data_IF_636706346738
#
_entry.id   IF_636706346738
#
_cell.length_a   1.000
_cell.length_b   1.000
_cell.length_c   1.000
_cell.angle_alpha   90.00
_cell.angle_beta   90.00
_cell.angle_gamma   90.00
#
_symmetry.space_group_name_H-M   'P 1'
#
loop_
_entity.id
_entity.type
_entity.pdbx_description
1 polymer ?
#
# COMPACT_ATOMS: atom_id res chain seq x y z
N UNK A 1 -7.21 30.53 18.49
CA UNK A 1 -5.82 31.19 17.70
C UNK A 1 -5.59 30.04 16.70
N UNK A 2 -5.72 30.40 15.34
CA UNK A 2 -5.25 29.62 14.38
C UNK A 2 -3.69 29.76 14.08
N UNK A 3 -2.46 29.37 14.65
CA UNK A 3 -1.24 30.16 14.37
C UNK A 3 -1.13 29.47 12.70
N UNK A 4 -0.75 30.18 12.04
CA UNK A 4 -0.40 29.92 10.72
C UNK A 4 0.91 29.43 11.13
N UNK A 5 1.32 28.52 10.92
CA UNK A 5 3.24 28.20 11.25
C UNK A 5 3.39 28.43 9.96
N UNK A 6 4.03 29.48 9.66
CA UNK A 6 5.02 29.46 8.80
C UNK A 6 5.72 28.02 8.01
N UNK A 7 5.01 27.11 7.56
CA UNK A 7 5.94 25.63 7.05
C UNK A 7 6.76 26.14 6.24
N UNK A 8 7.91 25.29 6.76
CA UNK A 8 9.13 25.31 5.81
C UNK A 8 8.83 24.81 4.47
N UNK A 9 9.16 25.07 3.11
CA UNK A 9 9.24 24.81 1.78
C UNK A 9 9.70 23.28 1.88
N UNK A 10 9.44 22.43 0.98
CA UNK A 10 9.58 20.92 1.03
C UNK A 10 11.38 21.10 0.49
N UNK A 11 11.56 21.62 -0.61
CA UNK A 11 13.06 22.18 -0.91
C UNK A 11 14.06 22.67 0.42
N UNK A 12 13.29 23.17 1.27
CA UNK A 12 14.36 23.72 2.35
C UNK A 12 14.48 22.76 3.35
N UNK A 13 13.45 21.97 3.47
CA UNK A 13 13.89 20.53 4.43
C UNK A 13 14.42 19.50 3.68
N UNK A 14 14.28 19.05 2.60
CA UNK A 14 15.49 18.39 1.85
C UNK A 14 16.53 18.64 1.76
N UNK A 15 17.42 20.05 1.80
CA UNK A 15 18.25 20.86 1.74
C UNK A 15 18.56 20.06 2.89
N UNK A 16 18.24 20.28 4.12
CA UNK A 16 18.74 20.45 5.50
C UNK A 16 18.40 18.86 6.01
N UNK A 17 18.04 17.80 5.05
CA UNK A 17 18.51 16.56 5.32
C UNK A 17 19.23 15.75 4.28
N UNK A 18 20.39 16.82 3.60
CA UNK A 18 20.80 15.98 2.57
C UNK A 18 22.00 15.28 3.39
N UNK A 19 22.50 14.13 3.22
CA UNK A 19 23.21 13.19 3.63
C UNK A 19 22.61 12.17 4.56
N UNK A 20 21.33 12.59 5.03
CA UNK A 20 20.73 11.27 5.32
C UNK A 20 20.82 10.06 4.94
N UNK A 21 20.82 8.86 5.53
CA UNK A 21 20.98 7.46 4.72
C UNK A 21 19.70 6.91 5.16
N UNK A 22 19.07 6.34 4.25
CA UNK A 22 17.83 5.87 4.19
C UNK A 22 17.60 4.18 4.84
N UNK A 23 17.15 3.67 5.07
CA UNK A 23 15.79 3.69 5.77
C UNK A 23 16.03 4.92 6.90
N UNK A 24 14.77 6.13 6.88
CA UNK A 24 15.26 6.98 8.39
C UNK A 24 13.82 7.14 8.80
N UNK A 25 13.65 7.48 10.19
CA UNK A 25 12.34 7.74 10.64
C UNK A 25 11.68 9.10 10.72
N UNK A 26 10.63 9.17 11.16
CA UNK A 26 10.63 10.89 11.56
C UNK A 26 11.68 11.51 12.74
N UNK A 27 11.83 10.62 13.47
CA UNK A 27 12.62 11.11 15.10
C UNK A 27 13.80 11.31 13.79
N UNK A 28 14.85 10.45 13.72
CA UNK A 28 15.68 10.33 12.69
C UNK A 28 16.20 11.61 11.54
N UNK A 29 15.15 12.14 11.20
CA UNK A 29 14.94 13.26 10.40
C UNK A 29 15.23 14.53 11.06
N UNK A 30 14.30 14.38 12.00
CA UNK A 30 14.21 16.21 13.62
C UNK A 30 15.80 15.83 13.89
N UNK A 31 16.23 14.79 13.98
CA UNK A 31 17.86 14.78 14.63
C UNK A 31 18.90 14.81 13.78
N UNK A 32 18.42 14.39 12.50
CA UNK A 32 19.88 15.25 11.49
C UNK A 32 19.56 16.37 10.91
N UNK A 33 18.10 16.98 11.17
CA UNK A 33 17.85 18.21 10.78
C UNK A 33 18.30 19.12 11.75
N UNK A 34 18.54 18.82 13.07
CA UNK A 34 19.38 19.76 14.59
C UNK A 34 20.29 19.33 13.90
N UNK A 35 20.88 18.41 13.89
CA UNK A 35 22.68 18.78 13.50
C UNK A 35 22.94 19.61 12.24
N UNK A 36 22.18 19.41 11.56
CA UNK A 36 22.56 20.35 10.19
C UNK A 36 21.79 21.99 10.29
N UNK A 37 22.12 22.42 11.52
CA UNK A 37 21.35 23.88 12.16
C UNK A 37 20.09 23.82 11.53
N UNK A 38 19.17 23.08 10.84
CA UNK A 38 17.98 23.42 10.39
C UNK A 38 17.29 24.73 11.25
N UNK A 39 16.16 24.90 10.41
CA UNK A 39 15.26 26.11 11.13
C UNK A 39 14.02 25.73 11.75
N UNK A 40 13.66 26.53 12.98
CA UNK A 40 13.05 25.58 13.84
C UNK A 40 11.12 25.33 13.35
N UNK A 41 11.06 26.33 11.92
CA UNK A 41 9.80 25.77 11.29
C UNK A 41 10.24 24.41 10.18
N UNK A 42 11.53 24.01 10.09
CA UNK A 42 11.80 22.80 9.56
C UNK A 42 11.42 21.91 10.55
N UNK A 43 12.08 21.98 11.85
CA UNK A 43 12.07 20.96 12.78
C UNK A 43 9.99 20.60 12.87
N UNK A 44 9.44 21.69 13.09
CA UNK A 44 8.02 21.91 13.55
C UNK A 44 7.56 21.20 12.18
N UNK A 45 7.92 21.28 11.01
CA UNK A 45 7.07 20.55 9.84
C UNK A 45 7.53 19.38 9.93
N UNK A 46 9.11 18.64 9.97
CA UNK A 46 9.16 17.34 10.63
C UNK A 46 8.32 17.27 11.88
N UNK A 47 8.22 17.57 12.44
CA UNK A 47 6.86 16.77 14.08
C UNK A 47 5.52 16.45 13.65
N UNK A 48 5.40 17.44 12.41
CA UNK A 48 4.21 17.07 11.85
C UNK A 48 4.06 15.83 11.14
N UNK A 49 5.07 15.50 10.94
CA UNK A 49 4.89 14.23 9.69
C UNK A 49 4.41 13.07 10.49
N UNK A 50 3.84 12.21 9.35
CA UNK A 50 3.15 10.68 10.35
C UNK A 50 4.62 9.85 10.82
N UNK A 51 4.37 9.03 11.74
CA UNK A 51 5.60 8.32 11.99
C UNK A 51 5.57 7.15 11.57
N UNK A 52 6.22 7.11 10.30
CA UNK A 52 6.74 6.69 8.92
C UNK A 52 7.78 5.91 8.70
N UNK A 53 8.47 5.27 8.19
CA UNK A 53 9.71 4.87 7.93
C UNK A 53 10.25 5.31 6.08
N UNK A 54 10.71 6.15 6.39
CA UNK A 54 10.84 7.55 4.82
C UNK A 54 12.28 6.50 4.11
N UNK A 55 11.76 6.04 2.84
CA UNK A 55 13.05 5.55 2.07
C UNK A 55 13.74 6.66 1.47
N UNK A 56 13.18 8.06 1.01
CA UNK A 56 14.00 8.52 0.01
C UNK A 56 13.27 10.19 0.66
N UNK A 57 14.25 11.27 -0.30
CA UNK A 57 13.53 12.72 0.35
C UNK A 57 12.43 12.96 -0.37
N UNK A 58 11.79 12.01 -1.70
CA UNK A 58 10.63 12.44 -2.24
C UNK A 58 9.38 11.97 -1.38
N UNK A 59 9.78 11.00 -0.47
CA UNK A 59 8.77 10.28 0.52
C UNK A 59 8.07 11.18 1.47
N UNK A 60 9.32 11.74 1.88
CA UNK A 60 9.46 13.36 2.62
C UNK A 60 8.16 14.02 2.16
N UNK A 61 8.69 14.71 1.09
CA UNK A 61 8.10 15.64 0.17
C UNK A 61 6.73 15.28 0.13
N UNK A 62 6.40 13.99 -0.37
CA UNK A 62 4.97 13.46 0.13
C UNK A 62 4.11 13.56 1.31
N UNK A 63 4.82 12.81 1.98
CA UNK A 63 4.02 13.28 3.44
C UNK A 63 4.12 14.56 4.16
N UNK A 64 4.82 15.84 3.39
CA UNK A 64 4.68 16.89 3.77
C UNK A 64 3.40 17.39 3.08
N UNK A 65 3.11 16.92 1.93
CA UNK A 65 1.83 17.44 1.33
C UNK A 65 0.66 16.39 1.51
N UNK A 66 1.08 15.37 2.14
CA UNK A 66 -0.17 14.35 2.42
C UNK A 66 -0.65 14.92 4.14
N UNK A 67 0.38 16.04 5.20
CA UNK A 67 0.01 16.03 6.37
C UNK A 67 -0.69 17.42 6.13
N UNK A 68 -0.98 17.91 5.13
CA UNK A 68 -1.94 19.27 4.90
C UNK A 68 -3.15 18.69 4.92
N UNK A 69 -3.80 17.31 4.44
CA UNK A 69 -4.86 16.45 4.88
C UNK A 69 -4.82 16.24 5.94
N UNK A 70 -5.62 16.64 7.35
CA UNK A 70 -5.97 16.03 8.65
C UNK A 70 -7.63 15.68 8.96
N UNK A 71 -7.91 14.96 9.48
CA UNK A 71 -7.72 13.94 10.38
C UNK A 71 -7.78 12.00 9.92
N UNK A 72 -6.78 11.45 9.38
CA UNK A 72 -7.23 9.64 10.06
C UNK A 72 -6.74 9.20 10.76
N UNK A 73 -7.01 9.11 11.86
CA UNK A 73 -6.29 7.99 12.80
C UNK A 73 -4.73 6.70 12.72
N UNK A 74 -4.02 7.49 14.09
CA UNK A 74 -3.44 6.47 14.40
C UNK A 74 -3.25 5.05 13.53
N UNK A 75 -2.46 4.25 13.28
CA UNK A 75 -2.24 2.74 13.46
C UNK A 75 -0.70 2.37 12.63
N UNK A 76 -0.01 2.74 14.00
CA UNK A 76 0.89 1.11 14.10
C UNK A 76 -0.07 0.25 13.76
N UNK A 77 0.79 -0.73 13.08
CA UNK A 77 0.19 -2.13 12.49
C UNK A 77 -0.83 -2.85 12.18
N UNK A 78 -0.99 -3.54 11.03
CA UNK A 78 -2.61 -4.56 11.16
C UNK A 78 -3.99 -4.42 10.49
N UNK A 79 -4.12 -5.01 8.93
CA UNK A 79 -5.66 -5.23 9.36
C UNK A 79 -6.89 -4.09 9.72
N UNK A 80 -7.75 -4.41 8.19
CA UNK A 80 -8.87 -3.61 7.67
C UNK A 80 -8.91 -2.22 7.31
N UNK A 81 -8.68 -2.02 5.38
CA UNK A 81 -9.87 -1.21 5.26
C UNK A 81 -10.90 -1.98 4.69
N UNK A 82 -12.12 -1.58 5.01
CA UNK A 82 -13.35 -2.08 4.13
C UNK A 82 -14.62 -1.99 5.13
N UNK A 83 -14.90 -0.71 5.59
CA UNK A 83 -16.16 -0.89 5.87
C UNK A 83 -16.73 1.09 6.16
N UNK A 84 -16.86 1.51 4.44
CA UNK A 84 -17.76 2.35 4.81
C UNK A 84 -17.74 2.93 3.16
N UNK A 85 -18.44 2.41 2.48
CA UNK A 85 -19.51 2.79 1.48
C UNK A 85 -20.66 2.72 0.87
N UNK A 86 -21.60 3.63 0.96
CA UNK A 86 -22.71 3.28 1.17
C UNK A 86 -23.09 3.03 0.06
N UNK A 87 -24.26 2.27 -0.36
CA UNK A 87 -25.03 1.38 -1.40
C UNK A 87 -25.34 2.09 -2.73
N UNK A 88 -24.97 3.12 -2.92
CA UNK A 88 -25.61 4.21 -3.96
C UNK A 88 -25.19 4.38 -5.18
N UNK A 89 -23.70 4.10 -5.00
CA UNK A 89 -22.48 4.33 -6.29
C UNK A 89 -22.42 2.98 -7.21
N UNK A 90 -22.92 1.72 -6.90
CA UNK A 90 -22.35 0.37 -7.36
C UNK A 90 -23.02 0.55 -8.86
N UNK A 91 -23.93 1.42 -9.82
CA UNK A 91 -24.34 0.76 -10.52
C UNK A 91 -24.02 1.97 -11.79
N UNK A 92 -23.48 3.00 -12.24
CA UNK A 92 -23.71 3.40 -13.64
C UNK A 92 -22.19 3.64 -14.09
N UNK A 93 -20.98 2.82 -14.05
CA UNK A 93 -19.90 2.75 -14.70
C UNK A 93 -18.66 2.05 -14.52
N UNK A 94 -19.37 0.66 -15.16
CA UNK A 94 -18.22 -0.13 -16.00
C UNK A 94 -19.78 -0.83 -17.43
N UNK A 95 -19.99 0.21 -17.85
CA UNK A 95 -20.09 0.10 -19.31
C UNK A 95 -19.31 0.37 -20.25
N UNK A 96 -19.06 0.00 -21.48
CA UNK A 96 -18.16 0.43 -21.84
C UNK A 96 -16.47 0.27 -21.99
N UNK A 97 -15.58 -0.97 -22.47
CA UNK A 97 -14.54 -0.57 -22.91
C UNK A 97 -13.42 -1.73 -22.61
N UNK A 98 -13.78 -2.76 -23.47
CA UNK A 98 -12.75 -3.73 -24.19
C UNK A 98 -12.56 -5.27 -24.63
N UNK A 99 -13.79 -5.31 -25.58
CA UNK A 99 -14.16 -6.48 -26.31
C UNK A 99 -12.68 -6.69 -27.04
N UNK A 100 -11.89 -7.48 -26.33
CA UNK A 100 -11.29 -8.52 -27.43
C UNK A 100 -11.42 -9.81 -27.17
N UNK A 101 -11.92 -11.01 -28.11
CA UNK A 101 -11.95 -12.19 -28.43
C UNK A 101 -12.01 -13.09 -27.28
N UNK A 102 -13.46 -13.70 -27.05
CA UNK A 102 -14.05 -15.18 -27.40
C UNK A 102 -12.81 -15.89 -27.74
N UNK A 103 -13.14 -16.94 -26.42
CA UNK A 103 -13.46 -18.35 -26.65
C UNK A 103 -12.80 -19.18 -26.53
N UNK A 104 -12.54 -20.33 -25.61
CA UNK A 104 -12.04 -21.64 -25.31
C UNK A 104 -10.63 -21.77 -25.12
N UNK A 105 -10.39 -21.91 -24.31
CA UNK A 105 -9.37 -22.71 -23.37
C UNK A 105 -9.34 -22.32 -22.14
N UNK A 106 -9.93 -23.24 -21.37
CA UNK A 106 -9.40 -23.30 -19.87
C UNK A 106 -8.13 -22.91 -19.15
N UNK A 107 -8.06 -21.53 -18.65
CA UNK A 107 -6.98 -20.92 -18.67
C UNK A 107 -7.23 -19.83 -17.35
N UNK A 108 -7.25 -20.67 -16.51
CA UNK A 108 -7.68 -19.98 -15.39
C UNK A 108 -6.70 -18.55 -15.13
N UNK A 109 -7.09 -17.25 -15.21
CA UNK A 109 -6.23 -16.25 -15.55
C UNK A 109 -5.71 -16.02 -13.57
N UNK A 110 -4.61 -15.53 -14.03
CA UNK A 110 -4.53 -15.11 -12.47
C UNK A 110 -5.40 -13.73 -12.04
N UNK A 111 -6.12 -12.89 -12.88
CA UNK A 111 -7.11 -12.38 -12.62
C UNK A 111 -8.55 -13.24 -11.91
N UNK A 112 -8.77 -14.16 -12.54
CA UNK A 112 -9.58 -15.00 -11.92
C UNK A 112 -8.86 -15.88 -11.18
N UNK A 113 -8.06 -16.16 -10.75
CA UNK A 113 -7.83 -16.63 -9.13
C UNK A 113 -7.68 -15.34 -7.60
N UNK A 114 -7.65 -13.97 -8.57
CA UNK A 114 -7.78 -12.82 -7.54
C UNK A 114 -9.00 -12.65 -7.06
N UNK A 115 -10.07 -13.14 -8.02
CA UNK A 115 -11.63 -12.81 -7.73
C UNK A 115 -11.75 -13.84 -6.58
N UNK A 116 -11.20 -15.30 -6.05
CA UNK A 116 -11.44 -15.91 -4.98
C UNK A 116 -10.38 -15.93 -3.70
N UNK A 117 -9.50 -15.15 -4.24
CA UNK A 117 -8.37 -14.28 -2.70
C UNK A 117 -9.42 -13.07 -2.48
N UNK A 118 -10.15 -12.39 -2.65
CA UNK A 118 -10.55 -10.99 -2.15
C UNK A 118 -11.05 -11.37 -0.66
N UNK A 119 -10.29 -10.77 0.43
CA UNK A 119 -11.01 -10.24 1.66
C UNK A 119 -9.77 -11.51 2.30
N UNK A 120 -9.06 -11.86 1.56
CA UNK A 120 -7.80 -12.43 2.73
C UNK A 120 -6.97 -11.57 3.30
N UNK A 121 -6.90 -11.42 4.65
CA UNK A 121 -5.38 -10.65 5.41
C UNK A 121 -4.50 -11.36 5.02
N UNK A 122 -3.18 -10.48 4.60
CA UNK A 122 -2.19 -10.43 4.57
C UNK A 122 -0.90 -10.24 5.65
N UNK A 123 -0.21 -10.64 6.27
CA UNK A 123 0.81 -11.71 5.14
C UNK A 123 0.05 -12.97 5.34
N UNK A 124 -0.36 -14.07 4.34
CA UNK A 124 -0.22 -15.68 4.73
C UNK A 124 0.34 -16.47 3.61
N UNK A 125 -0.05 -17.66 3.92
CA UNK A 125 1.07 -18.68 3.52
C UNK A 125 0.08 -19.12 2.53
N UNK A 126 0.89 -20.39 1.69
CA UNK A 126 0.23 -21.12 0.47
C UNK A 126 -1.55 -21.51 0.85
N UNK A 127 -1.40 -21.99 2.21
CA UNK A 127 -2.46 -23.16 3.05
C UNK A 127 -3.38 -21.96 3.14
N UNK A 128 -3.22 -20.89 3.72
CA UNK A 128 -4.46 -19.70 3.56
C UNK A 128 -4.72 -18.95 2.91
N UNK A 129 -4.11 -19.46 1.50
CA UNK A 129 -4.82 -18.56 0.23
C UNK A 129 -5.67 -19.91 -0.36
N UNK A 130 -4.84 -21.07 -0.03
CA UNK A 130 -6.09 -22.29 -0.62
C UNK A 130 -7.56 -22.17 0.03
N UNK A 131 -7.28 -22.09 1.33
CA UNK A 131 -8.12 -22.32 2.20
C UNK A 131 -9.34 -21.16 2.00
N UNK A 132 -8.53 -19.87 1.91
CA UNK A 132 -9.48 -18.87 1.50
C UNK A 132 -10.18 -19.13 -0.07
N UNK A 133 -9.47 -19.56 -1.10
CA UNK A 133 -10.31 -19.60 -2.19
C UNK A 133 -11.16 -20.54 -2.41
N UNK A 134 -11.00 -21.78 -1.89
CA UNK A 134 -11.84 -23.01 -1.33
C UNK A 134 -13.40 -22.36 -0.51
N UNK A 135 -12.98 -21.71 0.43
CA UNK A 135 -14.34 -20.67 1.40
C UNK A 135 -14.82 -20.02 0.23
N UNK A 136 -14.42 -19.36 -0.69
CA UNK A 136 -14.82 -18.33 -1.86
C UNK A 136 -15.52 -19.24 -2.58
N UNK A 137 -15.54 -20.73 -2.84
CA UNK A 137 -16.18 -21.73 -3.85
C UNK A 137 -15.49 -21.53 -5.40
N UNK A 138 -13.89 -21.53 -5.00
CA UNK A 138 -13.06 -21.61 -6.57
C UNK A 138 -13.05 -22.87 -6.81
N UNK A 139 -13.15 -23.08 -8.36
CA UNK A 139 -13.06 -24.23 -8.59
C UNK A 139 -11.90 -24.69 -8.63
N UNK A 140 -11.70 -26.22 -9.18
CA UNK A 140 -10.37 -27.42 -8.53
C UNK A 140 -9.39 -26.76 -9.56
N UNK A 141 -9.53 -26.15 -10.77
CA UNK A 141 -8.08 -26.01 -11.08
C UNK A 141 -7.92 -24.76 -10.61
N UNK A 142 -8.55 -23.61 -10.37
CA UNK A 142 -7.68 -22.41 -9.17
C UNK A 142 -7.18 -22.96 -8.02
N UNK A 143 -7.61 -24.15 -7.39
CA UNK A 143 -7.07 -24.89 -6.15
C UNK A 143 -5.91 -25.42 -6.68
N UNK A 144 -5.71 -26.06 -7.66
CA UNK A 144 -4.84 -26.88 -8.38
C UNK A 144 -3.90 -26.12 -8.97
N UNK A 145 -3.82 -24.93 -9.56
CA UNK A 145 -2.72 -23.57 -9.46
C UNK A 145 -2.54 -22.98 -8.54
N UNK A 146 -3.28 -22.71 -7.22
CA UNK A 146 -2.47 -22.79 -5.92
C UNK A 146 -2.02 -23.49 -5.20
N UNK A 147 -1.90 -24.78 -5.61
CA UNK A 147 -1.14 -25.63 -4.43
C UNK A 147 0.16 -26.03 -5.33
N UNK A 148 0.24 -25.34 -6.67
CA UNK A 148 1.46 -25.49 -7.88
C UNK A 148 2.54 -24.09 -7.31
N UNK A 149 1.74 -23.11 -6.52
CA UNK A 149 2.82 -22.44 -5.96
C UNK A 149 3.62 -22.24 -5.15
N UNK A 150 4.63 -21.62 -4.94
CA UNK A 150 5.98 -21.57 -4.00
C UNK A 150 5.46 -21.77 -2.45
N UNK A 151 6.01 -22.42 -1.94
CA UNK A 151 5.62 -22.19 0.09
C UNK A 151 6.60 -21.46 0.40
N UNK A 152 6.09 -20.01 0.23
CA UNK A 152 6.37 -19.03 0.95
C UNK A 152 5.88 -17.84 1.30
N UNK A 153 5.69 -16.94 2.78
CA UNK A 153 4.70 -16.20 2.60
C UNK A 153 4.39 -14.97 1.89
N UNK A 154 3.44 -14.89 1.33
CA UNK A 154 2.83 -13.75 0.25
C UNK A 154 2.13 -12.88 1.61
N UNK A 155 2.39 -11.80 1.15
CA UNK A 155 2.52 -10.19 1.31
C UNK A 155 1.29 -9.54 0.81
N UNK A 156 0.54 -10.16 -0.34
CA UNK A 156 -0.06 -9.25 -1.12
C UNK A 156 -0.86 -10.52 -2.30
N UNK A 157 -1.73 -9.98 -2.68
CA UNK A 157 -2.70 -10.64 -3.81
C UNK A 157 -2.29 -9.99 -5.41
N UNK A 158 -0.96 -9.32 -5.41
CA UNK A 158 -0.08 -8.84 -6.50
C UNK A 158 1.17 -10.22 -5.88
N UNK A 159 1.68 -10.13 -5.00
CA UNK A 159 2.15 -11.14 -5.18
C UNK A 159 2.42 -12.80 -5.55
N UNK A 160 0.76 -13.28 -5.02
CA UNK A 160 0.23 -14.28 -5.60
C UNK A 160 -0.14 -14.31 -7.01
N UNK A 161 -0.43 -13.49 -7.18
CA UNK A 161 -0.80 -13.27 -9.02
C UNK A 161 0.88 -13.35 -9.52
N UNK A 162 2.00 -12.67 -9.25
CA UNK A 162 3.02 -13.01 -9.39
C UNK A 162 3.66 -14.65 -9.74
N UNK A 163 3.32 -15.24 -8.69
CA UNK A 163 3.87 -16.45 -8.59
C UNK A 163 2.79 -17.16 -9.54
N UNK A 164 1.65 -16.75 -9.49
CA UNK A 164 0.70 -17.96 -10.39
C UNK A 164 1.03 -17.70 -11.88
N UNK A 165 1.46 -16.52 -12.15
CA UNK A 165 2.09 -15.96 -13.81
C UNK A 165 3.14 -16.79 -14.16
N UNK A 166 3.82 -17.07 -12.70
CA UNK A 166 5.35 -18.05 -13.10
C UNK A 166 5.07 -19.49 -13.63
N UNK A 167 4.06 -20.09 -13.23
CA UNK A 167 3.38 -21.43 -13.47
C UNK A 167 2.63 -21.77 -14.86
N UNK A 168 1.53 -20.45 -14.97
CA UNK A 168 1.06 -20.37 -16.03
C UNK A 168 2.06 -20.20 -17.16
#
# INVERSE_FOLDING_TARGET
MAKQMQRASPAMVEKSLSGVKFPANRQDLIAKAQENNAEQSIIDTLRGLPERSYNSPIDISKAMGESMAEPAAATSEGQRGLAAASEETRERVAKMGGEASVSTATAVSAAEVQKYLKGIDYPTDKKGIVDQAQKNGAPNEVISILNRIDDQQYGSTTDVSRAIGKIL
#
